data_IF_725599138777
#
_entry.id   IF_725599138777
#
_cell.length_a   1.000
_cell.length_b   1.000
_cell.length_c   1.000
_cell.angle_alpha   90.00
_cell.angle_beta   90.00
_cell.angle_gamma   90.00
#
_symmetry.space_group_name_H-M   'P 1'
#
loop_
_entity.id
_entity.type
_entity.pdbx_description
1 polymer ?
#
# COMPACT_ATOMS: atom_id res chain seq x y z
N UNK A 1 -4.77 40.50 27.38
CA UNK A 1 -5.60 39.85 26.61
C UNK A 1 -4.38 38.66 25.77
N UNK A 2 -4.13 37.46 26.35
CA UNK A 2 -2.85 36.53 26.37
C UNK A 2 -3.17 36.24 24.86
N UNK A 3 -2.01 36.16 23.66
CA UNK A 3 -1.88 35.39 22.90
C UNK A 3 -2.03 33.83 22.98
N UNK A 4 -2.60 33.32 22.28
CA UNK A 4 -3.04 31.32 22.30
C UNK A 4 -1.94 30.63 21.92
N UNK A 5 -1.42 30.02 23.23
CA UNK A 5 -0.24 29.45 22.84
C UNK A 5 -1.07 28.03 22.45
N UNK A 6 -0.12 28.23 20.65
CA UNK A 6 0.11 27.17 19.91
C UNK A 6 0.57 26.07 20.56
N UNK A 7 -0.04 25.41 21.04
CA UNK A 7 0.58 23.51 21.64
C UNK A 7 1.02 23.05 20.36
N UNK A 8 2.71 23.33 20.24
CA UNK A 8 3.36 22.61 19.45
C UNK A 8 3.03 20.79 19.42
N UNK A 9 2.18 20.52 18.39
CA UNK A 9 2.06 19.10 18.42
C UNK A 9 3.41 18.35 18.50
N UNK A 10 3.07 17.25 19.16
CA UNK A 10 4.87 16.77 19.53
C UNK A 10 4.38 15.75 18.23
N UNK A 11 6.05 15.72 17.71
CA UNK A 11 5.58 14.72 16.63
C UNK A 11 6.19 13.35 17.16
N UNK A 12 5.63 12.44 16.13
CA UNK A 12 6.11 10.93 16.56
C UNK A 12 7.42 10.67 16.63
N UNK A 13 7.78 9.68 17.19
CA UNK A 13 9.13 9.20 17.45
C UNK A 13 9.16 7.81 17.63
N UNK A 14 10.11 7.08 16.75
CA UNK A 14 10.14 5.85 16.98
C UNK A 14 10.93 5.44 18.48
N UNK A 15 10.39 4.08 18.68
CA UNK A 15 11.52 3.50 19.86
C UNK A 15 12.27 2.53 19.31
N UNK A 16 13.40 2.04 19.91
CA UNK A 16 14.21 0.83 19.68
C UNK A 16 13.17 -0.13 19.24
N UNK A 17 13.77 -1.17 18.27
CA UNK A 17 12.89 -2.49 18.34
C UNK A 17 13.63 -3.44 18.77
N UNK A 18 12.96 -4.60 19.89
CA UNK A 18 13.92 -5.43 20.60
C UNK A 18 14.43 -6.37 19.20
N UNK A 19 15.81 -7.40 19.62
CA UNK A 19 15.82 -8.19 18.87
C UNK A 19 14.84 -9.47 17.79
N UNK A 20 14.86 -9.52 16.79
CA UNK A 20 13.76 -10.37 16.53
C UNK A 20 12.70 -9.62 15.89
N UNK A 21 12.49 -8.46 16.10
CA UNK A 21 11.11 -7.94 16.20
C UNK A 21 10.77 -7.11 15.21
N UNK A 22 9.65 -6.87 14.53
CA UNK A 22 9.05 -5.96 13.34
C UNK A 22 7.71 -5.01 13.35
N UNK A 23 7.27 -3.68 13.31
CA UNK A 23 6.10 -3.22 13.47
C UNK A 23 4.93 -3.41 12.39
N UNK A 24 3.87 -3.32 12.78
CA UNK A 24 2.50 -3.13 12.61
C UNK A 24 1.75 -1.98 12.82
N UNK A 25 1.19 -1.81 11.60
CA UNK A 25 0.10 -0.61 11.37
C UNK A 25 -1.23 -1.39 11.76
N UNK A 26 -1.74 -0.33 12.73
CA UNK A 26 -3.28 -0.69 13.14
C UNK A 26 -4.50 0.42 12.35
N UNK A 27 -4.53 0.22 11.09
CA UNK A 27 -5.43 1.43 10.68
C UNK A 27 -6.68 1.69 11.09
N UNK A 28 -7.06 2.59 11.74
CA UNK A 28 -8.31 2.82 12.28
C UNK A 28 -9.84 2.95 11.89
N UNK A 29 -10.78 2.47 11.90
CA UNK A 29 -12.07 2.44 11.36
C UNK A 29 -12.29 4.08 11.22
N UNK A 30 -13.17 4.45 10.11
CA UNK A 30 -13.44 5.82 9.46
C UNK A 30 -14.46 5.82 8.55
N UNK A 31 -15.93 6.10 8.76
CA UNK A 31 -17.02 6.30 8.23
C UNK A 31 -16.77 7.20 7.03
N UNK A 32 -16.02 7.91 7.13
CA UNK A 32 -15.67 9.06 5.74
C UNK A 32 -14.17 9.01 5.21
N UNK A 33 -14.25 8.93 4.16
CA UNK A 33 -12.79 8.77 3.28
C UNK A 33 -12.15 10.22 3.48
N UNK A 34 -12.51 11.38 3.75
CA UNK A 34 -12.33 12.71 3.88
C UNK A 34 -11.37 12.83 5.54
N UNK A 35 -12.16 11.97 6.46
CA UNK A 35 -12.05 12.09 7.93
C UNK A 35 -10.57 12.21 7.98
N UNK A 36 -9.86 12.61 9.61
CA UNK A 36 -8.41 12.38 9.47
C UNK A 36 -7.98 10.90 9.60
N UNK A 37 -7.05 10.60 9.44
CA UNK A 37 -6.67 9.19 9.35
C UNK A 37 -6.02 9.01 10.68
N UNK A 38 -5.99 7.61 11.38
CA UNK A 38 -5.70 7.50 12.55
C UNK A 38 -5.40 6.27 12.57
N UNK A 39 -3.72 5.62 13.46
CA UNK A 39 -3.32 4.95 13.48
C UNK A 39 -2.55 4.21 14.36
N UNK A 40 -2.27 2.82 14.62
CA UNK A 40 -1.18 2.64 15.87
C UNK A 40 0.15 2.02 15.60
N UNK A 41 0.86 2.75 15.99
CA UNK A 41 2.35 1.60 15.36
C UNK A 41 2.43 0.58 16.68
N UNK A 42 2.71 -0.89 16.95
CA UNK A 42 3.21 -1.82 17.59
C UNK A 42 3.53 -2.32 17.31
N UNK A 43 4.73 -3.10 18.38
CA UNK A 43 6.00 -3.98 17.95
C UNK A 43 5.64 -5.41 18.38
N UNK A 44 6.25 -6.04 17.46
CA UNK A 44 5.78 -7.58 17.64
C UNK A 44 7.10 -8.30 17.18
N UNK A 45 7.46 -9.68 17.54
CA UNK A 45 8.58 -10.67 17.45
C UNK A 45 7.98 -11.35 16.29
N UNK A 46 8.72 -11.47 15.52
CA UNK A 46 8.72 -12.01 14.00
C UNK A 46 7.85 -13.53 13.86
N UNK A 47 8.00 -14.02 15.19
CA UNK A 47 7.52 -15.26 15.45
C UNK A 47 6.29 -15.75 16.15
N UNK A 48 5.39 -14.76 16.34
CA UNK A 48 3.92 -14.47 17.65
C UNK A 48 3.62 -13.30 17.15
N UNK A 49 3.51 -12.91 15.81
CA UNK A 49 2.58 -11.55 15.01
C UNK A 49 1.37 -11.77 15.31
N UNK A 50 0.17 -11.21 15.11
CA UNK A 50 -0.92 -11.50 15.06
C UNK A 50 -1.39 -11.44 12.97
N UNK A 51 -2.32 -12.24 12.75
CA UNK A 51 -2.43 -11.95 11.23
C UNK A 51 -2.48 -10.64 11.05
N UNK A 52 -1.36 -10.53 9.71
CA UNK A 52 -1.48 -9.28 9.17
C UNK A 52 -1.39 -9.09 7.36
N UNK A 53 -1.96 -8.36 6.94
CA UNK A 53 -1.63 -7.86 5.61
C UNK A 53 -0.21 -7.50 5.50
N UNK A 54 0.61 -7.24 3.85
CA UNK A 54 1.50 -6.73 3.59
C UNK A 54 1.01 -5.64 2.55
N UNK A 55 1.56 -4.68 2.30
CA UNK A 55 1.24 -3.29 1.38
C UNK A 55 2.83 -3.25 0.66
N UNK A 56 2.42 -3.65 -0.81
CA UNK A 56 3.28 -3.24 -1.81
C UNK A 56 2.68 -2.08 -2.77
N UNK A 57 3.47 -1.22 -2.40
CA UNK A 57 3.20 -0.01 -3.51
C UNK A 57 4.78 1.07 -3.67
N UNK A 58 4.36 2.02 -4.64
CA UNK A 58 5.48 3.02 -5.02
C UNK A 58 5.07 4.07 -4.23
N UNK A 59 6.49 4.69 -3.43
CA UNK A 59 5.94 5.75 -2.49
C UNK A 59 5.82 6.73 -3.36
N UNK A 60 6.37 7.34 -4.66
CA UNK A 60 5.35 7.96 -5.27
C UNK A 60 6.48 9.28 -5.36
N UNK A 61 6.71 10.39 -6.13
CA UNK A 61 7.46 11.31 -5.74
C UNK A 61 6.52 12.56 -5.21
N UNK A 62 7.88 13.47 -4.73
CA UNK A 62 7.91 14.36 -3.07
C UNK A 62 7.64 13.79 -1.77
N UNK A 63 7.85 14.87 -1.40
CA UNK A 63 8.15 15.22 -0.01
C UNK A 63 7.17 14.50 0.84
N UNK A 64 6.99 14.16 2.28
CA UNK A 64 6.30 13.83 3.39
C UNK A 64 5.39 14.41 3.55
N UNK A 65 3.97 15.16 2.82
CA UNK A 65 3.21 16.35 3.55
C UNK A 65 2.04 16.37 3.98
N UNK A 66 1.52 14.80 3.91
CA UNK A 66 0.43 14.47 4.47
C UNK A 66 0.30 14.04 5.88
N UNK A 67 0.23 14.84 6.50
CA UNK A 67 -0.49 14.28 8.00
C UNK A 67 -1.26 13.50 8.40
N UNK A 68 -0.99 12.62 9.13
CA UNK A 68 -1.62 11.41 9.85
C UNK A 68 -1.41 11.00 11.70
N UNK A 69 -2.37 10.74 12.05
CA UNK A 69 -2.07 10.09 13.70
C UNK A 69 -1.82 9.26 13.91
N UNK A 70 -0.60 9.24 14.50
CA UNK A 70 0.68 7.65 14.64
C UNK A 70 0.45 7.89 16.39
N UNK A 71 -0.21 7.00 16.67
CA UNK A 71 -0.55 6.88 18.18
C UNK A 71 -0.53 8.30 18.90
N UNK A 72 -1.66 8.86 18.25
CA UNK A 72 -1.82 10.42 18.63
C UNK A 72 -0.71 11.34 18.78
N UNK A 73 0.09 11.14 17.77
CA UNK A 73 1.04 12.62 17.73
C UNK A 73 0.97 12.26 16.00
N UNK A 74 1.57 13.37 15.80
CA UNK A 74 1.74 13.62 14.01
C UNK A 74 2.73 13.41 13.55
N UNK A 75 2.18 12.46 12.75
CA UNK A 75 3.11 12.09 11.18
C UNK A 75 3.00 12.42 10.30
N UNK A 76 3.99 12.18 9.41
CA UNK A 76 3.96 12.71 7.61
C UNK A 76 4.12 11.63 6.88
N UNK A 77 3.42 11.33 6.14
CA UNK A 77 3.64 10.02 4.87
C UNK A 77 2.81 10.91 3.83
N UNK A 78 3.85 10.59 2.53
CA UNK A 78 3.91 10.70 1.07
C UNK A 78 2.34 10.81 0.99
N UNK A 79 2.02 11.45 -0.39
CA UNK A 79 0.31 11.84 -0.52
C UNK A 79 -0.01 9.95 -1.70
N UNK A 80 0.87 9.57 -2.03
CA UNK A 80 0.20 8.00 -2.40
C UNK A 80 0.14 7.48 -1.53
N UNK A 81 0.63 7.18 -0.30
CA UNK A 81 0.56 6.45 0.78
C UNK A 81 -0.50 6.73 1.68
N UNK A 82 -1.20 8.06 1.85
CA UNK A 82 -2.35 8.82 1.91
C UNK A 82 -3.71 8.00 1.53
N UNK A 83 -3.76 8.16 -0.28
CA UNK A 83 -4.73 7.83 -0.55
C UNK A 83 -4.58 5.92 -0.38
N UNK A 84 -3.65 5.48 -0.15
CA UNK A 84 -3.89 3.89 -0.32
C UNK A 84 -4.61 4.00 1.30
N UNK A 85 -3.94 4.31 2.53
CA UNK A 85 -4.63 4.11 3.72
C UNK A 85 -5.96 4.34 3.56
N UNK A 86 -6.64 5.83 3.35
CA UNK A 86 -7.74 5.82 3.00
C UNK A 86 -8.74 4.96 2.09
N UNK A 87 -8.35 4.38 0.99
CA UNK A 87 -8.98 3.01 0.45
C UNK A 87 -9.15 1.80 1.06
N UNK A 88 -7.85 1.67 1.69
CA UNK A 88 -7.85 0.19 2.65
C UNK A 88 -8.75 0.69 4.24
N UNK A 89 -8.86 1.83 4.67
CA UNK A 89 -9.67 1.94 5.93
C UNK A 89 -10.91 1.69 5.79
N UNK A 90 -11.62 0.79 6.53
CA UNK A 90 -12.89 0.21 6.72
C UNK A 90 -13.87 1.07 7.72
N UNK A 91 -15.32 0.66 7.77
CA UNK A 91 -16.09 1.75 8.42
C UNK A 91 -15.83 1.59 9.33
N UNK A 92 -16.09 0.50 10.29
CA UNK A 92 -15.87 -0.25 11.17
C UNK A 92 -15.12 -1.24 12.52
N UNK A 93 -13.78 -1.66 11.28
CA UNK A 93 -12.98 -2.73 12.15
C UNK A 93 -11.59 -2.40 11.57
N UNK A 94 -10.54 -2.81 12.73
CA UNK A 94 -9.57 -2.32 12.34
C UNK A 94 -8.48 -2.89 11.29
N UNK A 95 -7.62 -2.57 10.64
CA UNK A 95 -6.83 -3.64 9.41
C UNK A 95 -5.63 -3.31 10.58
N UNK A 96 -4.78 -4.72 10.34
CA UNK A 96 -3.29 -4.55 10.91
C UNK A 96 -3.09 -4.60 9.13
N UNK A 97 -1.88 -3.90 9.62
CA UNK A 97 -1.25 -4.02 7.77
C UNK A 97 0.71 -3.56 7.58
N UNK A 98 1.27 -4.38 7.32
CA UNK A 98 2.70 -3.89 7.35
C UNK A 98 2.81 -2.62 6.14
N UNK A 99 3.79 -1.60 6.50
CA UNK A 99 4.02 -0.79 5.59
C UNK A 99 5.57 -0.51 5.57
N UNK A 100 6.08 -0.77 4.68
CA UNK A 100 7.94 -0.15 4.90
C UNK A 100 7.91 1.32 5.32
N UNK A 101 7.31 2.33 4.72
CA UNK A 101 7.62 3.58 5.32
C UNK A 101 6.90 4.32 6.30
N UNK A 102 6.44 3.24 7.05
CA UNK A 102 5.82 3.53 8.58
C UNK A 102 6.05 2.31 9.56
N UNK A 103 6.41 0.76 9.33
CA UNK A 103 6.80 0.18 9.91
C UNK A 103 8.42 0.29 10.63
N UNK A 104 8.70 0.48 9.73
CA UNK A 104 10.54 1.07 9.36
C UNK A 104 10.35 2.58 10.08
N UNK A 105 11.77 2.81 11.01
CA UNK A 105 12.44 4.17 10.80
C UNK A 105 13.18 4.41 9.94
N UNK A 106 12.59 5.11 8.76
CA UNK A 106 13.50 5.55 7.24
C UNK A 106 14.65 6.40 7.61
N UNK A 107 14.96 6.85 8.96
CA UNK A 107 16.07 7.99 9.42
C UNK A 107 16.58 7.55 10.21
N UNK A 108 16.75 5.85 10.55
CA UNK A 108 17.63 5.05 10.95
C UNK A 108 18.03 3.85 10.35
N UNK A 109 19.52 4.20 10.11
CA UNK A 109 20.57 3.37 8.78
C UNK A 109 20.07 2.21 9.88
N UNK A 110 20.86 2.07 10.96
CA UNK A 110 21.22 0.33 11.61
C UNK A 110 19.70 -0.25 11.70
N UNK A 111 18.62 0.65 12.00
CA UNK A 111 17.24 -0.03 11.85
C UNK A 111 16.93 -1.11 10.50
N UNK A 112 17.34 -0.01 8.88
CA UNK A 112 17.30 -0.55 7.92
C UNK A 112 17.97 -1.30 7.23
N UNK A 113 19.11 -2.14 8.20
CA UNK A 113 20.47 -2.80 8.28
C UNK A 113 19.53 -3.94 8.68
N UNK A 114 18.60 -4.02 9.67
CA UNK A 114 18.79 -5.14 9.83
C UNK A 114 16.67 -5.41 9.36
N UNK A 115 15.81 -4.86 9.63
CA UNK A 115 14.65 -4.66 9.06
C UNK A 115 14.55 -4.97 7.66
N UNK A 116 15.11 -4.46 6.62
CA UNK A 116 15.13 -4.51 5.05
C UNK A 116 15.72 -6.10 4.94
N UNK A 117 16.51 -6.85 5.19
CA UNK A 117 16.79 -8.23 5.04
C UNK A 117 15.45 -9.14 5.62
N UNK A 118 14.20 -8.57 6.50
CA UNK A 118 13.44 -9.14 7.06
C UNK A 118 12.14 -9.06 6.19
N UNK A 119 12.28 -8.31 5.56
CA UNK A 119 11.02 -8.33 4.48
C UNK A 119 10.68 -8.86 3.29
N UNK A 120 11.32 -10.21 3.14
CA UNK A 120 10.99 -11.25 2.46
C UNK A 120 10.20 -12.25 3.54
N UNK A 121 10.67 -12.21 4.45
CA UNK A 121 10.13 -12.91 5.58
C UNK A 121 8.92 -12.58 6.00
N UNK A 122 8.26 -11.13 6.13
CA UNK A 122 7.57 -10.77 6.94
C UNK A 122 6.26 -10.29 5.38
N UNK A 123 6.69 -10.21 4.41
CA UNK A 123 5.82 -10.69 3.23
C UNK A 123 5.12 -12.37 3.04
N UNK A 124 5.97 -13.20 2.92
CA UNK A 124 5.54 -14.50 2.89
C UNK A 124 4.84 -14.95 4.54
N UNK A 125 5.03 -14.34 5.36
CA UNK A 125 4.03 -14.69 6.80
C UNK A 125 3.29 -14.21 6.56
N UNK A 126 2.32 -12.83 6.09
CA UNK A 126 1.81 -12.01 5.59
C UNK A 126 0.34 -13.17 5.08
N UNK A 127 -1.08 -12.64 5.83
CA UNK A 127 -2.20 -13.26 4.91
C UNK A 127 -2.17 -13.76 4.01
N UNK A 128 -1.58 -11.87 3.40
CA UNK A 128 -1.72 -11.81 1.74
C UNK A 128 -1.11 -10.38 1.59
N UNK A 129 -0.55 -10.28 0.35
CA UNK A 129 0.07 -9.23 -0.17
C UNK A 129 -1.01 -8.02 -0.92
N UNK A 130 -0.76 -6.64 -0.63
CA UNK A 130 -2.34 -6.02 -1.09
C UNK A 130 -1.03 -5.12 -2.36
N UNK A 131 -0.92 -5.60 -3.41
CA UNK A 131 -0.38 -4.58 -4.40
C UNK A 131 -1.18 -2.97 -4.61
N UNK A 132 -0.90 -2.43 -4.07
CA UNK A 132 -1.22 -0.93 -5.12
C UNK A 132 -0.56 -0.15 -5.95
N UNK A 133 -1.69 -0.55 -7.16
CA UNK A 133 -1.42 0.47 -8.36
C UNK A 133 -1.42 1.55 -8.82
N UNK A 134 -2.27 2.12 -7.32
CA UNK A 134 -2.42 3.23 -7.92
C UNK A 134 -4.00 4.16 -7.63
N UNK A 135 -3.96 4.93 -8.04
CA UNK A 135 -5.37 5.66 -7.95
C UNK A 135 -6.34 4.69 -9.33
N UNK A 136 -7.30 4.79 -9.40
CA UNK A 136 -8.67 3.99 -10.31
C UNK A 136 -8.26 5.46 -11.41
N UNK A 137 -8.13 5.07 -12.69
CA UNK A 137 -8.31 5.84 -13.87
C UNK A 137 -9.14 5.40 -14.76
N UNK A 138 -10.03 6.31 -15.35
CA UNK A 138 -11.11 5.76 -16.57
C UNK A 138 -11.35 4.53 -16.99
N UNK A 139 -10.02 4.17 -17.57
CA UNK A 139 -9.79 2.50 -18.00
C UNK A 139 -9.06 1.48 -16.94
N UNK A 140 -9.20 1.38 -15.62
CA UNK A 140 -8.49 0.60 -14.81
C UNK A 140 -9.42 -0.42 -14.70
N UNK A 141 -10.88 0.10 -14.65
CA UNK A 141 -12.03 -1.06 -14.59
C UNK A 141 -11.94 -1.91 -16.25
N UNK A 142 -11.75 -1.20 -16.65
CA UNK A 142 -11.76 -2.41 -18.34
C UNK A 142 -10.61 -2.86 -18.64
N UNK A 143 -9.45 -2.40 -18.21
CA UNK A 143 -8.32 -3.33 -18.26
C UNK A 143 -8.76 -4.95 -16.99
N UNK A 144 -9.25 -4.65 -15.57
CA UNK A 144 -8.87 -5.40 -15.13
C UNK A 144 -10.20 -6.54 -15.22
N UNK A 145 -11.67 -6.19 -15.88
CA UNK A 145 -12.52 -7.04 -16.23
C UNK A 145 -11.54 -8.08 -17.39
N UNK A 146 -10.21 -7.19 -18.34
CA UNK A 146 -10.08 -8.34 -19.14
C UNK A 146 -8.95 -8.91 -18.71
N UNK A 147 -8.59 -9.33 -17.93
CA UNK A 147 -7.63 -10.05 -17.27
C UNK A 147 -8.43 -11.52 -17.09
N UNK A 148 -9.35 -12.04 -16.78
CA UNK A 148 -10.27 -12.87 -16.66
C UNK A 148 -10.19 -13.95 -18.63
N UNK A 149 -10.81 -12.87 -19.19
CA UNK A 149 -10.89 -13.04 -20.76
C UNK A 149 -9.64 -13.43 -20.72
N UNK A 150 -8.44 -12.66 -21.17
CA UNK A 150 -7.14 -13.52 -21.33
C UNK A 150 -6.76 -14.38 -20.74
N UNK A 151 -6.99 -14.91 -19.50
CA UNK A 151 -6.45 -16.04 -19.01
C UNK A 151 -7.36 -17.30 -19.12
N UNK A 152 -8.63 -17.07 -19.79
CA UNK A 152 -9.72 -17.85 -20.21
C UNK A 152 -9.61 -18.31 -21.56
N UNK A 153 -8.92 -17.31 -22.62
CA UNK A 153 -8.29 -17.57 -24.05
C UNK A 153 -6.97 -18.40 -23.76
N UNK A 154 -5.76 -17.97 -22.97
CA UNK A 154 -4.89 -18.89 -22.79
C UNK A 154 -4.45 -20.31 -22.26
N UNK A 155 -6.05 -20.89 -21.91
CA UNK A 155 -6.49 -22.23 -21.83
C UNK A 155 -6.73 -23.24 -22.76
N UNK A 156 -7.33 -21.92 -23.75
CA UNK A 156 -8.21 -22.42 -25.23
C UNK A 156 -6.66 -22.31 -26.49
N UNK A 157 -7.49 -23.38 -27.03
CA UNK A 157 -6.41 -23.50 -28.72
C UNK A 157 -6.28 -21.80 -29.33
N UNK A 158 -5.22 -21.42 -28.98
CA UNK A 158 -5.12 -20.34 -29.26
C UNK A 158 -5.74 -19.94 -30.91
N UNK A 159 -5.57 -20.43 -31.81
CA UNK A 159 -5.13 -19.98 -33.05
C UNK A 159 -6.54 -19.25 -33.50
N UNK A 160 -7.65 -19.97 -33.35
CA UNK A 160 -9.17 -19.35 -33.48
C UNK A 160 -9.73 -18.33 -33.25
N UNK A 161 -9.89 -17.81 -31.91
CA UNK A 161 -10.12 -17.01 -30.84
C UNK A 161 -9.52 -15.56 -30.98
N UNK A 162 -8.59 -16.06 -30.91
CA UNK A 162 -7.49 -14.76 -31.08
C UNK A 162 -7.67 -13.85 -32.71
N UNK A 163 -8.05 -14.55 -33.92
CA UNK A 163 -7.62 -14.15 -35.25
C UNK A 163 -9.13 -13.49 -35.10
N UNK A 164 -10.19 -14.07 -34.74
CA UNK A 164 -11.55 -13.12 -34.94
C UNK A 164 -11.55 -11.93 -34.08
N UNK A 165 -11.19 -11.52 -33.08
CA UNK A 165 -11.15 -10.64 -32.17
C UNK A 165 -9.95 -9.54 -32.50
N UNK A 166 -9.09 -10.15 -33.21
CA UNK A 166 -7.68 -9.32 -33.78
C UNK A 166 -8.54 -8.13 -34.26
N UNK A 167 -8.28 -6.53 -34.24
CA UNK A 167 -8.52 -5.54 -34.81
C UNK A 167 -9.53 -4.91 -34.54
N UNK A 168 -10.46 -5.58 -33.71
CA UNK A 168 -11.88 -5.26 -33.23
C UNK A 168 -11.19 -3.98 -32.37
N UNK A 169 -12.63 -2.52 -32.25
CA UNK A 169 -12.46 -1.91 -31.43
C UNK A 169 -12.85 -2.09 -29.72
N UNK A 170 -13.66 -3.19 -29.69
CA UNK A 170 -13.54 -4.12 -28.16
C UNK A 170 -12.36 -4.19 -27.75
N UNK A 171 -11.44 -5.42 -28.72
CA UNK A 171 -9.99 -5.54 -27.98
C UNK A 171 -9.07 -4.77 -28.19
N UNK A 172 -8.84 -4.26 -29.11
CA UNK A 172 -7.89 -3.13 -29.50
C UNK A 172 -7.94 -1.99 -27.79
N UNK A 173 -9.25 -1.43 -27.74
CA UNK A 173 -9.43 -0.59 -26.89
C UNK A 173 -9.46 -1.31 -24.76
N UNK A 174 -9.47 -2.84 -24.76
CA UNK A 174 -9.15 -3.36 -23.41
C UNK A 174 -7.83 -3.41 -23.91
N UNK A 175 -7.12 -3.69 -24.73
CA UNK A 175 -5.68 -3.90 -24.99
C UNK A 175 -4.71 -2.72 -24.11
N UNK A 176 -5.19 -1.77 -25.24
CA UNK A 176 -5.03 -0.71 -24.67
C UNK A 176 -4.93 -0.20 -23.47
N UNK A 177 -6.07 -0.05 -22.55
CA UNK A 177 -6.30 -0.12 -21.03
C UNK A 177 -5.46 -0.96 -20.07
N UNK A 178 -5.40 -2.45 -20.94
CA UNK A 178 -4.23 -3.30 -19.52
C UNK A 178 -2.77 -2.59 -19.92
N UNK A 179 -2.14 -2.07 -21.71
CA UNK A 179 -1.15 -1.56 -21.71
C UNK A 179 -0.92 -0.48 -20.57
N UNK A 180 -1.71 0.30 -20.63
CA UNK A 180 -1.92 1.46 -19.29
C UNK A 180 -1.82 1.43 -17.99
N UNK A 181 -2.23 0.13 -17.72
CA UNK A 181 -2.20 -0.62 -16.41
C UNK A 181 -0.93 -1.35 -16.32
N UNK A 182 0.20 -1.84 -16.60
CA UNK A 182 1.14 -2.06 -17.18
C UNK A 182 2.39 -1.43 -17.26
N UNK A 183 2.20 -0.04 -17.48
CA UNK A 183 2.66 1.29 -17.32
C UNK A 183 2.61 1.83 -16.19
N UNK A 184 1.68 1.26 -15.48
CA UNK A 184 2.07 2.17 -14.13
C UNK A 184 3.70 1.97 -12.99
N UNK A 185 3.73 2.76 -12.20
CA UNK A 185 5.35 3.21 -11.57
C UNK A 185 5.29 1.56 -10.76
N UNK A 186 4.19 0.76 -10.62
CA UNK A 186 4.11 -0.12 -9.30
C UNK A 186 5.12 -1.58 -10.33
N UNK A 187 5.00 -1.78 -11.42
CA UNK A 187 5.66 -2.80 -12.32
C UNK A 187 7.08 -2.43 -12.18
N UNK A 188 7.78 -1.57 -12.03
CA UNK A 188 9.07 -0.87 -12.43
C UNK A 188 10.02 -0.86 -10.94
N UNK A 189 9.21 -1.60 -9.92
CA UNK A 189 9.75 -1.87 -8.45
C UNK A 189 10.78 -3.19 -8.64
N UNK A 190 11.96 -3.05 -8.71
CA UNK A 190 13.03 -4.26 -8.74
C UNK A 190 12.48 -5.14 -7.53
N UNK A 191 11.75 -5.07 -6.78
CA UNK A 191 11.77 -6.29 -5.46
C UNK A 191 10.36 -6.94 -6.09
N UNK A 192 9.86 -7.11 -7.20
CA UNK A 192 8.88 -8.10 -7.29
C UNK A 192 9.25 -9.27 -8.19
#
# INVERSE_FOLDING_TARGET
MSPSQKQRRRGFKYRPLESNSFRLLELVPGKSLSADIHCRLRDYPLDSAPPYEALSYTWGDGESTCRISLNGLSFYIRPNLRAVLRRLRQPSSTRTIWIDAICINQNNEDEKSIQVPLMEHIYTKSERVIAWLGEETFDSGVALDFLPYLTDIAKCDMDSIWLSHLGTEWFLRRMTSLIHLFYRPWWQRMWI
#
